data_IF_199642249466
#
_entry.id   IF_199642249466
#
_cell.length_a   1.000
_cell.length_b   1.000
_cell.length_c   1.000
_cell.angle_alpha   90.00
_cell.angle_beta   90.00
_cell.angle_gamma   90.00
#
_symmetry.space_group_name_H-M   'P 1'
#
loop_
_entity.id
_entity.type
_entity.pdbx_description
1 polymer ?
#
# COMPACT_ATOMS: atom_id res chain seq x y z
N UNK A 1 -57.15 67.50 -9.10
CA UNK A 1 -59.07 67.57 -9.02
C UNK A 1 -58.75 66.33 -7.64
N UNK A 2 -58.76 67.01 -6.72
CA UNK A 2 -59.94 66.30 -5.87
C UNK A 2 -60.22 65.08 -5.51
N UNK A 3 -60.02 64.85 -4.02
CA UNK A 3 -60.49 64.60 -2.48
C UNK A 3 -60.76 63.32 -2.58
N UNK A 4 -60.88 62.66 -1.52
CA UNK A 4 -60.79 63.02 0.65
C UNK A 4 -60.05 62.37 0.88
N UNK A 5 -59.67 62.46 2.34
CA UNK A 5 -59.21 62.27 3.71
C UNK A 5 -60.36 61.01 4.09
N UNK A 6 -59.99 59.89 4.83
CA UNK A 6 -60.46 59.91 5.78
C UNK A 6 -59.58 59.05 6.71
N UNK A 7 -59.49 59.19 8.16
CA UNK A 7 -59.28 58.98 9.35
C UNK A 7 -59.73 57.93 9.79
N UNK A 8 -59.19 56.68 10.35
CA UNK A 8 -59.80 55.85 11.63
C UNK A 8 -58.35 55.38 12.46
N UNK A 9 -59.05 55.73 13.41
CA UNK A 9 -58.10 54.99 14.82
C UNK A 9 -58.31 53.83 15.08
N UNK A 10 -58.16 52.72 14.88
CA UNK A 10 -58.06 51.66 15.67
C UNK A 10 -57.06 51.42 16.86
N UNK A 11 -57.24 51.10 17.85
CA UNK A 11 -56.32 50.61 18.79
C UNK A 11 -55.37 49.05 18.57
N UNK A 12 -54.39 49.28 18.94
CA UNK A 12 -53.35 48.34 19.17
C UNK A 12 -53.13 48.05 19.95
N UNK A 13 -53.95 47.14 20.63
CA UNK A 13 -53.76 46.36 21.76
C UNK A 13 -52.12 45.82 22.01
N UNK A 14 -51.21 46.11 22.73
CA UNK A 14 -49.63 45.67 22.56
C UNK A 14 -49.88 44.16 23.59
N UNK A 15 -49.84 42.75 23.21
CA UNK A 15 -49.62 41.74 23.36
C UNK A 15 -48.28 41.39 23.54
N UNK A 16 -47.10 41.71 24.80
CA UNK A 16 -46.03 41.47 24.80
C UNK A 16 -46.09 39.95 24.66
N UNK A 17 -45.41 39.31 23.80
CA UNK A 17 -44.89 37.88 23.88
C UNK A 17 -43.87 37.55 23.72
N UNK A 18 -43.15 37.70 25.55
CA UNK A 18 -41.75 37.27 25.45
C UNK A 18 -41.57 36.05 24.90
N UNK A 19 -41.19 36.05 24.10
CA UNK A 19 -40.58 35.03 23.30
C UNK A 19 -39.04 34.70 24.08
N UNK A 20 -39.05 33.67 25.01
CA UNK A 20 -37.60 32.72 25.75
C UNK A 20 -36.73 32.24 24.76
N UNK A 21 -36.44 33.15 23.64
CA UNK A 21 -34.90 32.44 22.96
C UNK A 21 -34.24 31.52 23.72
N UNK A 22 -34.93 30.43 23.98
CA UNK A 22 -33.13 29.00 24.95
C UNK A 22 -32.53 29.46 23.72
N UNK A 23 -31.12 30.13 23.91
CA UNK A 23 -30.16 29.75 23.32
C UNK A 23 -29.72 28.66 23.85
N UNK A 24 -29.80 27.50 23.49
CA UNK A 24 -29.10 26.30 23.91
C UNK A 24 -27.63 26.67 22.82
N UNK A 25 -26.57 27.06 23.55
CA UNK A 25 -25.57 26.81 23.27
C UNK A 25 -25.06 25.32 22.66
N UNK A 26 -25.93 25.60 21.36
CA UNK A 26 -24.44 24.51 20.99
C UNK A 26 -23.37 24.94 20.93
N UNK A 27 -22.94 23.31 22.03
CA UNK A 27 -21.63 23.30 22.27
C UNK A 27 -21.27 22.39 21.17
N UNK A 28 -20.44 22.84 20.17
CA UNK A 28 -19.82 22.54 19.00
C UNK A 28 -18.53 21.70 19.55
N UNK A 29 -19.22 20.63 19.93
CA UNK A 29 -17.82 19.58 20.15
C UNK A 29 -16.73 19.58 18.98
N UNK A 30 -16.12 21.11 19.07
CA UNK A 30 -14.62 20.63 18.16
C UNK A 30 -13.93 19.55 18.92
N UNK A 31 -14.60 18.02 18.36
CA UNK A 31 -13.73 17.24 18.58
C UNK A 31 -11.92 17.39 19.23
N UNK A 32 -11.43 17.35 19.84
CA UNK A 32 -10.21 17.88 20.49
C UNK A 32 -9.25 16.80 19.87
N UNK A 33 -8.91 17.49 18.39
CA UNK A 33 -7.70 16.84 17.16
C UNK A 33 -6.73 16.80 18.10
N UNK A 34 -6.33 16.72 19.56
CA UNK A 34 -5.22 17.10 20.37
C UNK A 34 -5.20 15.82 21.35
N UNK A 35 -5.89 15.01 21.37
CA UNK A 35 -5.62 13.64 22.41
C UNK A 35 -4.53 13.26 21.84
N UNK A 36 -3.60 12.66 22.79
CA UNK A 36 -2.48 11.89 22.33
C UNK A 36 -2.63 10.43 21.54
N UNK A 37 -1.97 10.00 20.54
CA UNK A 37 -2.57 8.72 20.44
C UNK A 37 -2.40 7.52 21.38
N UNK A 38 -3.26 6.51 20.97
CA UNK A 38 -2.84 5.61 22.11
C UNK A 38 -3.48 4.47 21.37
N UNK A 39 -2.72 3.26 22.53
CA UNK A 39 -2.86 1.94 21.46
C UNK A 39 -1.68 0.63 22.08
N UNK A 40 -2.01 -0.58 21.83
CA UNK A 40 -1.33 -1.24 22.37
C UNK A 40 0.15 -1.30 21.52
N UNK A 41 0.17 -0.83 19.92
CA UNK A 41 1.26 -0.99 19.49
C UNK A 41 1.79 0.35 19.82
N UNK A 42 1.24 1.64 19.77
CA UNK A 42 1.70 2.77 20.60
C UNK A 42 2.39 3.01 21.61
N UNK A 43 1.65 1.60 22.72
CA UNK A 43 2.34 1.92 24.40
C UNK A 43 3.77 1.27 24.07
N UNK A 44 3.47 -0.25 23.43
CA UNK A 44 4.85 -0.72 23.40
C UNK A 44 6.18 0.08 22.96
N UNK A 45 5.41 1.06 21.45
CA UNK A 45 6.33 1.65 21.34
C UNK A 45 7.02 2.74 22.18
N UNK A 46 6.31 3.41 22.71
CA UNK A 46 6.81 4.14 23.70
C UNK A 46 7.39 3.72 25.09
N UNK A 47 7.16 2.55 25.74
CA UNK A 47 7.88 1.78 26.27
C UNK A 47 9.36 1.36 25.99
N UNK A 48 9.11 0.56 25.12
CA UNK A 48 10.25 0.53 24.61
C UNK A 48 11.53 0.77 24.04
N UNK A 49 11.05 2.23 23.36
CA UNK A 49 11.80 3.22 22.44
C UNK A 49 12.14 2.78 21.01
N UNK A 50 11.34 1.49 20.77
CA UNK A 50 11.59 0.73 19.43
C UNK A 50 10.75 0.61 18.37
N UNK A 51 10.53 0.89 17.04
CA UNK A 51 9.89 0.59 16.27
C UNK A 51 10.84 -0.80 15.47
N UNK A 52 9.81 -1.89 15.13
CA UNK A 52 10.37 -2.79 14.90
C UNK A 52 9.48 -2.96 13.28
N UNK A 53 10.27 -3.28 12.15
CA UNK A 53 9.82 -3.26 10.88
C UNK A 53 10.60 -4.46 10.14
N UNK A 54 9.46 -5.76 9.77
CA UNK A 54 9.89 -6.78 8.78
C UNK A 54 10.26 -6.12 7.23
N UNK A 55 10.95 -6.30 6.40
CA UNK A 55 11.28 -6.44 4.85
C UNK A 55 11.80 -7.49 4.76
N UNK A 56 11.71 -7.65 3.12
CA UNK A 56 11.56 -8.79 2.50
C UNK A 56 12.99 -8.59 1.00
N UNK A 57 14.45 -9.01 1.52
CA UNK A 57 14.96 -8.46 0.76
C UNK A 57 15.55 -8.94 -0.55
N UNK A 58 14.23 -9.64 -1.11
CA UNK A 58 13.81 -10.26 -2.56
C UNK A 58 13.18 -9.30 -3.30
N UNK A 59 12.32 -8.69 -2.67
CA UNK A 59 11.11 -7.48 -3.67
C UNK A 59 11.55 -6.37 -4.16
N UNK A 60 13.23 -6.43 -4.55
CA UNK A 60 13.15 -5.01 -5.22
C UNK A 60 12.30 -4.88 -6.50
N UNK A 61 11.92 -3.69 -6.94
CA UNK A 61 12.66 -2.00 -6.27
C UNK A 61 12.08 -1.84 -5.00
N UNK A 62 10.94 -2.47 -4.78
CA UNK A 62 10.19 -1.73 -3.07
C UNK A 62 10.93 -2.54 -2.05
N UNK A 63 11.83 -3.34 -1.99
CA UNK A 63 12.50 -3.87 -0.55
C UNK A 63 13.51 -4.77 -0.98
N UNK A 64 14.55 -4.42 -0.33
CA UNK A 64 16.08 -4.66 -0.54
C UNK A 64 17.11 -4.74 0.46
N UNK A 65 18.18 -5.56 0.69
CA UNK A 65 19.33 -4.96 0.96
C UNK A 65 20.42 -4.39 0.61
N UNK A 66 20.34 -3.39 0.99
CA UNK A 66 21.63 -2.10 -0.03
C UNK A 66 22.78 -2.67 -0.30
N UNK A 67 24.03 -1.66 -0.63
CA UNK A 67 25.58 -2.60 -0.73
C UNK A 67 26.06 -2.06 0.59
N UNK A 68 25.23 -1.41 1.56
CA UNK A 68 25.82 -1.41 2.70
C UNK A 68 25.30 -1.85 3.58
N UNK A 69 24.54 -3.21 3.59
CA UNK A 69 23.62 -4.19 4.17
C UNK A 69 22.30 -3.81 4.85
N UNK A 70 22.17 -2.16 4.58
CA UNK A 70 20.83 -1.58 5.41
C UNK A 70 19.79 -2.43 4.67
N UNK A 71 18.58 -1.76 5.36
CA UNK A 71 17.17 -2.20 4.19
C UNK A 71 17.36 -1.16 3.63
N UNK A 72 16.34 -1.03 1.82
CA UNK A 72 16.38 -0.04 1.29
C UNK A 72 15.04 -0.49 0.12
N UNK A 73 14.76 0.12 -0.47
CA UNK A 73 13.83 0.32 -1.54
C UNK A 73 12.58 0.85 -1.52
N UNK A 74 11.83 1.60 -2.22
CA UNK A 74 10.44 2.10 -2.28
C UNK A 74 9.45 2.13 -1.27
N UNK A 75 8.98 0.91 -0.80
CA UNK A 75 8.26 1.34 0.31
C UNK A 75 9.65 1.19 1.86
N UNK A 76 10.68 0.71 1.84
CA UNK A 76 11.21 0.70 2.98
C UNK A 76 11.47 2.23 3.04
N UNK A 77 12.00 3.18 2.38
CA UNK A 77 12.18 4.30 2.40
C UNK A 77 10.50 5.67 2.80
N UNK A 78 9.77 4.35 2.15
CA UNK A 78 8.36 5.36 3.15
C UNK A 78 8.22 5.00 4.45
N UNK A 79 8.53 3.87 4.63
CA UNK A 79 8.60 3.42 6.22
C UNK A 79 9.70 4.09 6.80
N UNK A 80 10.69 4.74 6.53
CA UNK A 80 11.39 5.45 7.58
C UNK A 80 11.10 7.11 7.66
N UNK A 81 10.28 7.36 6.35
CA UNK A 81 9.07 8.46 6.80
C UNK A 81 8.23 8.48 7.76
N UNK A 82 8.06 7.09 7.61
CA UNK A 82 7.07 6.98 8.82
C UNK A 82 7.64 6.74 10.14
N UNK A 83 8.65 6.17 10.37
CA UNK A 83 9.11 6.16 11.26
C UNK A 83 9.80 7.21 12.03
N UNK A 84 9.92 8.54 11.10
CA UNK A 84 10.77 9.57 11.66
C UNK A 84 9.61 10.58 12.22
N UNK A 85 8.81 10.50 11.23
CA UNK A 85 7.28 11.31 11.40
C UNK A 85 6.68 10.58 13.29
N UNK A 86 6.59 9.34 13.28
CA UNK A 86 6.30 8.67 14.53
C UNK A 86 6.62 9.21 15.87
N UNK A 87 8.33 9.82 15.96
CA UNK A 87 9.11 10.36 16.96
C UNK A 87 8.02 11.32 17.36
N UNK A 88 7.94 12.67 16.36
CA UNK A 88 7.23 14.01 16.83
C UNK A 88 5.82 13.42 16.76
N UNK A 89 4.86 12.40 16.24
CA UNK A 89 3.56 12.65 16.75
C UNK A 89 3.30 11.55 17.95
N UNK A 90 4.06 11.05 18.30
CA UNK A 90 4.60 10.20 19.33
C UNK A 90 4.65 11.02 21.12
N UNK A 91 5.19 12.35 20.44
CA UNK A 91 5.97 13.10 21.58
C UNK A 91 7.23 12.66 22.20
N UNK A 92 7.85 11.92 21.19
CA UNK A 92 9.04 11.23 21.78
C UNK A 92 10.63 11.59 21.74
N UNK A 93 11.60 12.26 22.23
CA UNK A 93 12.62 12.46 22.45
C UNK A 93 13.88 11.33 21.17
N UNK A 94 13.16 10.47 21.26
CA UNK A 94 13.91 9.38 20.21
C UNK A 94 13.48 7.94 20.05
N UNK A 95 13.35 7.22 19.03
CA UNK A 95 12.72 6.25 19.21
C UNK A 95 14.16 5.34 18.12
N UNK A 96 14.62 4.12 18.48
CA UNK A 96 15.34 3.25 17.54
C UNK A 96 14.57 2.61 16.08
N UNK A 97 14.84 1.94 15.23
CA UNK A 97 14.44 1.59 13.98
C UNK A 97 15.34 0.18 14.15
N UNK A 98 14.41 -1.21 14.71
CA UNK A 98 15.21 -2.72 14.42
C UNK A 98 14.27 -3.40 13.09
N UNK A 99 15.48 -3.31 12.56
CA UNK A 99 14.87 -4.34 10.66
C UNK A 99 14.57 -5.56 11.37
N UNK A 100 14.04 -6.50 10.81
CA UNK A 100 14.18 -7.84 10.52
C UNK A 100 13.95 -8.31 9.14
N UNK A 101 14.67 -9.69 8.21
CA UNK A 101 14.66 -10.12 7.57
C UNK A 101 13.28 -10.90 7.06
N UNK A 102 12.39 -10.96 6.27
CA UNK A 102 11.29 -11.98 6.49
C UNK A 102 11.64 -12.52 4.68
N UNK A 103 10.46 -13.17 4.32
CA UNK A 103 10.11 -13.63 2.89
C UNK A 103 8.53 -13.82 2.81
N UNK A 104 8.48 -13.89 1.65
CA UNK A 104 6.41 -13.77 1.57
C UNK A 104 5.79 -15.06 2.54
N UNK A 105 6.38 -15.54 3.27
CA UNK A 105 5.91 -16.44 4.29
C UNK A 105 5.76 -15.87 5.76
N UNK A 106 6.70 -15.53 5.80
CA UNK A 106 7.29 -15.19 7.64
C UNK A 106 6.87 -13.74 7.75
N UNK A 107 6.86 -12.98 6.89
CA UNK A 107 6.43 -11.50 7.13
C UNK A 107 5.04 -11.61 7.36
N UNK A 108 4.05 -12.36 7.32
CA UNK A 108 2.62 -12.31 8.12
C UNK A 108 2.81 -12.94 9.59
N UNK A 109 4.14 -13.89 9.50
CA UNK A 109 3.99 -14.64 11.04
C UNK A 109 4.36 -13.78 11.91
N UNK A 110 5.67 -12.22 11.42
CA UNK A 110 6.22 -11.72 12.27
C UNK A 110 5.54 -10.53 12.60
N UNK A 111 4.03 -10.06 11.66
CA UNK A 111 3.05 -8.97 12.48
C UNK A 111 1.91 -9.46 13.21
N UNK A 112 1.69 -10.88 13.04
CA UNK A 112 0.49 -11.48 13.92
C UNK A 112 0.92 -11.93 15.14
N UNK A 113 2.53 -12.45 15.36
CA UNK A 113 2.95 -12.61 16.60
C UNK A 113 3.52 -11.03 17.65
N UNK A 114 3.39 -9.97 16.73
CA UNK A 114 3.38 -8.67 17.37
C UNK A 114 5.65 -8.64 17.16
N UNK A 115 6.39 -9.39 16.58
CA UNK A 115 7.66 -9.40 16.48
C UNK A 115 7.83 -8.50 15.31
N UNK A 116 6.92 -7.68 14.98
CA UNK A 116 7.53 -6.48 13.87
C UNK A 116 5.65 -5.90 13.78
N UNK A 117 5.81 -4.06 14.17
CA UNK A 117 4.94 -3.27 14.20
C UNK A 117 4.93 -3.18 12.75
N UNK A 118 5.71 -3.24 11.25
CA UNK A 118 5.31 -2.93 10.54
C UNK A 118 5.82 -3.89 9.32
N UNK A 119 5.24 -4.09 7.88
CA UNK A 119 6.03 -4.84 6.96
C UNK A 119 5.93 -4.11 6.12
N UNK A 120 7.22 -3.71 5.13
CA UNK A 120 7.54 -2.84 4.23
C UNK A 120 8.22 -3.30 3.34
N UNK A 121 7.18 -4.09 2.55
CA UNK A 121 8.33 -4.66 1.30
C UNK A 121 6.60 -4.67 0.38
N UNK A 122 6.96 -5.26 -0.62
CA UNK A 122 5.65 -5.27 -1.66
C UNK A 122 4.71 -6.09 -1.05
N UNK A 123 3.89 -5.96 -0.09
CA UNK A 123 2.27 -6.47 0.11
C UNK A 123 1.17 -6.14 -0.53
N UNK A 124 0.63 -6.92 -1.16
CA UNK A 124 -0.39 -6.72 -1.84
C UNK A 124 -1.69 -6.49 -0.40
N UNK A 125 -2.60 -5.40 -0.92
CA UNK A 125 -3.78 -5.57 0.49
C UNK A 125 -4.98 -5.98 -0.58
N UNK A 126 -5.71 -7.21 -0.37
CA UNK A 126 -6.69 -7.79 -0.65
C UNK A 126 -7.39 -7.82 0.78
N UNK A 127 -8.93 -7.97 0.54
CA UNK A 127 -10.02 -8.47 1.01
C UNK A 127 -9.66 -9.78 1.97
N UNK A 128 -9.37 -10.42 1.44
CA UNK A 128 -9.27 -11.60 1.94
C UNK A 128 -7.59 -11.41 3.50
N UNK A 129 -6.72 -10.66 2.93
CA UNK A 129 -5.92 -10.46 4.22
C UNK A 129 -6.18 -9.23 5.52
N UNK A 130 -6.98 -8.45 4.78
CA UNK A 130 -7.68 -7.46 5.63
C UNK A 130 -8.75 -8.33 6.98
N UNK A 131 -8.89 -9.59 6.39
CA UNK A 131 -9.57 -10.66 8.02
C UNK A 131 -8.68 -10.45 9.15
N UNK A 132 -7.46 -10.58 8.53
CA UNK A 132 -6.31 -10.80 9.82
C UNK A 132 -5.13 -9.79 9.80
N UNK A 133 -5.25 -8.71 9.14
CA UNK A 133 -4.13 -7.34 9.19
C UNK A 133 -5.03 -6.15 8.84
N UNK A 134 -4.34 -5.35 9.35
CA UNK A 134 -4.52 -3.82 8.57
C UNK A 134 -3.41 -3.69 7.71
N UNK A 135 -3.91 -2.68 6.89
CA UNK A 135 -3.23 -1.80 5.44
C UNK A 135 -2.98 -0.33 5.94
N UNK A 136 -2.00 0.43 5.53
CA UNK A 136 -1.81 1.54 5.20
C UNK A 136 -3.09 1.45 3.70
N UNK A 137 -2.72 3.43 3.69
CA UNK A 137 -3.10 3.98 2.53
C UNK A 137 -2.32 2.75 1.18
N UNK A 138 -2.83 3.30 0.03
CA UNK A 138 -2.32 2.03 -1.23
C UNK A 138 -0.53 3.05 -1.18
N UNK A 139 0.34 2.13 -1.16
CA UNK A 139 1.87 3.12 -1.66
C UNK A 139 2.01 2.94 -2.84
N UNK A 140 1.36 1.80 -3.99
CA UNK A 140 1.65 1.50 -4.88
C UNK A 140 0.67 0.79 -6.29
N UNK A 141 0.55 1.08 -7.14
CA UNK A 141 -0.16 0.44 -8.12
C UNK A 141 0.19 -0.46 -9.17
N UNK A 142 0.54 -1.62 -9.56
CA UNK A 142 1.20 -2.67 -11.08
C UNK A 142 -0.23 -3.49 -11.05
N UNK A 143 0.56 -4.41 -12.35
CA UNK A 143 -0.24 -5.47 -12.71
C UNK A 143 0.39 -6.37 -12.57
N UNK A 144 0.21 -7.80 -12.82
CA UNK A 144 0.45 -9.00 -12.71
C UNK A 144 0.40 -9.13 -13.74
N UNK A 145 1.50 -9.74 -14.84
CA UNK A 145 1.76 -10.32 -15.92
C UNK A 145 2.75 -12.02 -16.46
N UNK A 146 2.95 -11.92 -17.32
CA UNK A 146 3.79 -12.66 -17.53
C UNK A 146 4.94 -13.12 -18.00
N UNK A 147 6.01 -13.31 -17.49
CA UNK A 147 7.59 -13.28 -18.41
C UNK A 147 7.36 -14.82 -18.90
N UNK A 148 7.99 -14.21 -20.20
CA UNK A 148 8.51 -15.41 -21.08
C UNK A 148 9.59 -15.56 -21.83
N UNK A 149 10.93 -15.84 -22.27
CA UNK A 149 11.78 -15.94 -22.78
C UNK A 149 11.39 -15.29 -24.36
N UNK A 150 12.08 -15.07 -24.91
CA UNK A 150 12.04 -14.06 -25.93
C UNK A 150 12.51 -15.01 -27.45
N UNK A 151 12.68 -16.19 -27.10
CA UNK A 151 12.71 -17.43 -28.24
C UNK A 151 11.46 -18.15 -28.24
N UNK A 152 10.91 -18.35 -27.20
CA UNK A 152 9.58 -18.57 -27.12
C UNK A 152 8.24 -17.95 -27.99
N UNK A 153 7.80 -18.64 -28.69
CA UNK A 153 6.28 -17.88 -29.54
C UNK A 153 5.51 -17.76 -28.41
N UNK A 154 5.35 -17.39 -26.93
CA UNK A 154 4.22 -16.83 -26.41
C UNK A 154 4.08 -15.46 -26.63
N UNK A 155 3.07 -14.87 -27.19
CA UNK A 155 2.69 -13.85 -27.20
C UNK A 155 1.50 -12.82 -26.42
N UNK A 156 0.86 -14.07 -25.82
CA UNK A 156 -0.38 -13.90 -25.30
C UNK A 156 -1.04 -14.48 -24.67
N UNK A 157 -1.96 -14.26 -23.52
CA UNK A 157 -2.29 -15.07 -22.42
C UNK A 157 -2.93 -16.66 -23.40
N UNK A 158 -3.57 -16.54 -24.17
CA UNK A 158 -4.02 -17.84 -25.09
C UNK A 158 -2.79 -19.25 -25.20
N UNK A 159 -2.08 -18.23 -25.51
CA UNK A 159 -0.41 -19.50 -25.54
C UNK A 159 -0.02 -19.65 -24.57
N UNK A 160 -0.42 -19.50 -23.73
CA UNK A 160 -0.18 -20.26 -21.99
C UNK A 160 -0.90 -21.25 -21.80
N UNK A 161 -1.72 -21.70 -22.75
CA UNK A 161 -2.66 -22.95 -22.84
C UNK A 161 -1.68 -24.14 -22.53
N UNK A 162 -1.56 -25.55 -21.61
CA UNK A 162 -1.03 -26.24 -21.38
C UNK A 162 0.70 -26.34 -21.15
N UNK A 163 0.81 -25.01 -20.80
CA UNK A 163 2.24 -24.54 -20.17
C UNK A 163 2.25 -24.96 -19.02
N UNK A 164 3.96 -24.91 -18.45
CA UNK A 164 4.78 -24.95 -17.53
C UNK A 164 4.65 -23.44 -17.00
N UNK A 165 4.06 -23.12 -15.97
CA UNK A 165 4.03 -21.96 -15.25
C UNK A 165 4.70 -21.89 -13.84
N UNK A 166 5.59 -21.33 -13.76
CA UNK A 166 6.37 -20.77 -12.62
C UNK A 166 5.33 -19.92 -11.77
N UNK A 167 5.34 -20.13 -10.13
CA UNK A 167 4.78 -18.81 -9.54
C UNK A 167 5.67 -18.90 -8.22
N UNK A 168 5.55 -17.76 -7.33
CA UNK A 168 6.13 -17.31 -6.02
C UNK A 168 5.19 -18.62 -5.11
N UNK A 169 5.87 -19.00 -4.39
CA UNK A 169 4.29 -19.26 -3.13
C UNK A 169 4.20 -18.45 -2.31
N UNK A 170 3.19 -18.57 -1.32
CA UNK A 170 2.67 -16.91 -0.86
C UNK A 170 2.30 -16.24 -1.27
N UNK A 171 1.99 -15.72 -2.62
CA UNK A 171 1.80 -14.43 -3.33
C UNK A 171 0.28 -14.51 -3.60
N UNK A 172 -0.25 -13.48 -3.42
CA UNK A 172 -1.27 -13.29 -4.73
C UNK A 172 -1.82 -14.25 -6.21
N UNK A 173 -0.82 -13.58 -6.93
CA UNK A 173 -0.89 -14.50 -8.21
C UNK A 173 -0.64 -15.81 -8.05
N UNK A 174 0.03 -16.52 -6.57
CA UNK A 174 0.07 -17.93 -6.86
C UNK A 174 -1.35 -18.54 -6.49
N UNK A 175 -2.39 -17.92 -5.65
CA UNK A 175 -3.51 -17.82 -5.03
C UNK A 175 -4.26 -17.81 -6.06
N UNK A 176 -3.81 -16.64 -7.29
CA UNK A 176 -4.85 -16.56 -8.32
C UNK A 176 -5.06 -17.64 -9.27
N UNK A 177 -3.74 -18.09 -9.76
CA UNK A 177 -3.16 -18.86 -10.91
C UNK A 177 -3.61 -20.49 -10.31
N UNK A 178 -4.03 -20.48 -9.02
CA UNK A 178 -4.67 -22.41 -8.69
C UNK A 178 -5.91 -22.09 -8.65
N UNK A 179 -6.48 -20.97 -8.44
CA UNK A 179 -8.49 -20.83 -8.41
C UNK A 179 -8.42 -20.72 -10.13
N UNK A 180 -7.37 -20.09 -11.06
CA UNK A 180 -7.89 -19.86 -12.47
C UNK A 180 -8.06 -21.92 -13.17
N UNK A 181 -6.73 -22.20 -12.72
CA UNK A 181 -6.68 -23.64 -13.59
C UNK A 181 -7.44 -24.58 -12.25
N UNK A 182 -8.42 -24.47 -11.20
CA UNK A 182 -9.04 -25.00 -10.47
C UNK A 182 -10.48 -25.25 -11.04
N UNK A 183 -10.40 -23.85 -11.30
CA UNK A 183 -12.17 -23.34 -12.46
C UNK A 183 -11.80 -23.45 -13.96
N UNK A 184 -11.04 -24.16 -14.47
CA UNK A 184 -11.03 -24.49 -15.82
C UNK A 184 -10.93 -23.63 -16.40
N UNK A 185 -10.61 -22.29 -15.72
CA UNK A 185 -10.16 -20.83 -16.74
C UNK A 185 -9.07 -20.78 -17.42
N UNK A 186 -8.00 -21.80 -16.73
CA UNK A 186 -6.84 -21.70 -17.49
C UNK A 186 -6.10 -23.20 -17.51
N UNK A 187 -5.67 -23.80 -18.61
CA UNK A 187 -5.32 -25.19 -18.69
C UNK A 187 -3.87 -24.93 -18.61
N UNK A 188 -2.93 -24.80 -17.47
CA UNK A 188 -1.59 -25.36 -17.53
C UNK A 188 -1.15 -26.17 -16.32
N UNK A 189 0.37 -26.37 -16.14
CA UNK A 189 0.68 -27.01 -15.27
C UNK A 189 1.18 -26.16 -14.06
N UNK A 190 1.07 -25.67 -12.89
CA UNK A 190 1.56 -24.51 -11.77
C UNK A 190 2.93 -25.10 -11.52
N UNK A 191 4.12 -24.87 -11.21
CA UNK A 191 5.19 -25.17 -10.09
C UNK A 191 5.60 -23.74 -9.29
N UNK A 192 5.72 -24.38 -8.27
CA UNK A 192 5.51 -23.02 -7.36
C UNK A 192 7.40 -22.78 -6.88
N UNK A 193 7.82 -21.70 -7.12
CA UNK A 193 9.25 -21.56 -6.67
C UNK A 193 8.84 -20.78 -5.32
N UNK A 194 10.09 -20.91 -4.52
CA UNK A 194 10.34 -20.07 -3.31
C UNK A 194 10.47 -18.75 -3.37
N UNK A 195 11.08 -18.38 -4.48
CA UNK A 195 11.61 -16.84 -4.87
C UNK A 195 11.77 -16.14 -6.25
N UNK A 196 11.40 -14.65 -6.71
CA UNK A 196 11.68 -14.58 -7.94
C UNK A 196 12.56 -15.00 -8.71
N UNK A 197 13.78 -14.73 -8.05
CA UNK A 197 15.08 -15.52 -8.60
C UNK A 197 15.04 -16.89 -8.78
N UNK A 198 14.53 -17.49 -8.36
CA UNK A 198 14.11 -19.01 -8.43
C UNK A 198 13.53 -19.56 -9.84
N UNK A 199 12.39 -18.60 -9.86
CA UNK A 199 11.67 -19.14 -10.87
C UNK A 199 12.08 -18.36 -12.22
N UNK A 200 12.64 -17.46 -12.11
CA UNK A 200 14.17 -17.05 -13.34
C UNK A 200 14.61 -17.51 -13.90
N UNK A 201 15.55 -18.51 -13.17
CA UNK A 201 16.26 -19.62 -12.89
C UNK A 201 15.53 -20.94 -13.92
N UNK A 202 14.52 -20.90 -13.53
CA UNK A 202 13.89 -22.16 -13.81
C UNK A 202 13.05 -21.92 -15.11
N UNK A 203 12.99 -20.32 -15.72
CA UNK A 203 12.58 -20.20 -17.34
C UNK A 203 13.96 -19.88 -18.02
N UNK A 204 15.26 -19.51 -17.24
CA UNK A 204 16.39 -19.69 -18.56
C UNK A 204 16.59 -20.96 -18.13
N UNK A 205 16.43 -22.10 -17.40
CA UNK A 205 16.87 -23.40 -17.81
C UNK A 205 15.85 -24.02 -18.77
N UNK A 206 14.57 -23.63 -19.15
CA UNK A 206 13.74 -23.68 -20.06
C UNK A 206 12.64 -24.87 -19.10
N UNK A 207 12.84 -25.04 -17.75
CA UNK A 207 11.76 -25.63 -16.61
C UNK A 207 10.85 -25.67 -17.17
N UNK A 208 10.47 -24.24 -16.84
CA UNK A 208 9.03 -23.93 -17.42
C UNK A 208 9.33 -22.90 -18.71
N UNK A 209 7.67 -22.60 -18.95
CA UNK A 209 7.61 -21.62 -20.13
C UNK A 209 7.31 -19.99 -20.00
N UNK A 210 6.61 -20.09 -18.62
CA UNK A 210 6.53 -19.12 -18.09
C UNK A 210 6.62 -18.61 -17.08
N UNK A 211 6.61 -17.05 -16.29
CA UNK A 211 6.37 -16.98 -15.25
C UNK A 211 5.37 -16.02 -14.78
N UNK A 212 4.45 -16.07 -13.73
CA UNK A 212 3.45 -15.53 -13.86
C UNK A 212 4.04 -14.46 -12.25
N UNK A 213 3.60 -13.71 -12.57
CA UNK A 213 3.75 -12.35 -10.69
C UNK A 213 3.67 -10.95 -11.81
N UNK A 214 3.84 -10.52 -10.10
CA UNK A 214 3.52 -8.77 -9.95
C UNK A 214 5.05 -8.20 -11.29
N UNK A 215 4.44 -7.97 -12.81
CA UNK A 215 5.15 -6.82 -13.06
C UNK A 215 6.75 -6.42 -13.07
N UNK A 216 6.66 -5.25 -12.10
CA UNK A 216 8.24 -4.82 -11.72
C UNK A 216 8.68 -5.74 -10.19
N UNK A 217 7.97 -6.91 -10.03
CA UNK A 217 9.36 -7.61 -8.94
C UNK A 217 9.85 -8.44 -10.25
N UNK A 218 9.15 -8.97 -11.01
CA UNK A 218 10.00 -9.92 -12.41
C UNK A 218 10.72 -9.10 -13.14
N UNK A 219 10.17 -7.89 -13.88
CA UNK A 219 11.35 -6.91 -14.46
C UNK A 219 12.67 -6.62 -13.59
N UNK A 220 12.53 -5.96 -12.45
CA UNK A 220 13.75 -5.96 -11.96
C UNK A 220 14.84 -7.01 -11.39
N UNK A 221 13.89 -8.06 -11.49
CA UNK A 221 14.93 -9.43 -10.97
C UNK A 221 16.02 -10.14 -12.09
N UNK A 222 14.87 -10.11 -13.72
CA UNK A 222 15.20 -10.30 -14.79
C UNK A 222 16.51 -9.40 -14.80
N UNK A 223 16.31 -8.02 -14.98
CA UNK A 223 17.57 -6.61 -15.26
C UNK A 223 18.67 -7.51 -14.26
N UNK A 224 18.41 -7.42 -12.98
CA UNK A 224 19.78 -7.62 -11.73
C UNK A 224 20.10 -9.32 -12.29
N UNK A 225 19.41 -10.22 -12.93
CA UNK A 225 19.92 -12.08 -12.70
C UNK A 225 20.56 -11.03 -14.48
N UNK A 226 21.05 -10.62 -15.20
CA UNK A 226 22.00 -10.36 -16.08
C UNK A 226 21.32 -11.10 -17.53
N UNK A 227 20.04 -11.41 -17.42
CA UNK A 227 19.34 -12.40 -18.34
C UNK A 227 18.32 -11.54 -19.18
N UNK A 228 18.43 -9.76 -19.10
CA UNK A 228 17.10 -9.11 -19.65
C UNK A 228 17.29 -9.33 -20.93
N UNK A 229 18.51 -9.91 -21.79
CA UNK A 229 18.16 -9.71 -23.26
C UNK A 229 17.23 -11.46 -23.43
N UNK A 230 17.21 -11.95 -22.54
CA UNK A 230 16.54 -13.40 -22.55
C UNK A 230 14.84 -13.37 -22.77
N UNK A 231 14.17 -12.42 -22.23
CA UNK A 231 12.97 -12.50 -21.32
C UNK A 231 12.44 -10.90 -21.90
N UNK A 232 10.86 -11.38 -21.79
CA UNK A 232 10.13 -10.48 -22.33
C UNK A 232 8.94 -10.85 -21.15
N UNK A 233 8.38 -9.48 -20.93
CA UNK A 233 6.86 -9.48 -20.64
C UNK A 233 5.91 -9.69 -21.45
N UNK A 234 5.00 -10.35 -21.37
CA UNK A 234 3.33 -10.02 -21.67
C UNK A 234 2.66 -8.63 -21.57
N UNK A 235 2.62 -8.14 -22.92
CA UNK A 235 1.84 -6.29 -22.92
C UNK A 235 0.62 -6.72 -21.46
N UNK A 236 -0.15 -7.93 -21.63
CA UNK A 236 -1.26 -7.94 -20.95
C UNK A 236 -1.33 -7.97 -19.33
N UNK A 237 -1.88 -7.41 -18.80
CA UNK A 237 -1.62 -7.71 -17.47
C UNK A 237 -3.14 -8.90 -17.03
N UNK A 238 -3.17 -9.65 -15.98
CA UNK A 238 -4.35 -9.74 -15.97
C UNK A 238 -4.84 -10.29 -14.46
N UNK A 239 -4.40 -9.04 -13.52
CA UNK A 239 -4.89 -9.09 -12.26
C UNK A 239 -4.24 -7.71 -11.69
N UNK A 240 -5.05 -6.67 -11.20
CA UNK A 240 -4.08 -5.53 -9.92
C UNK A 240 -3.29 -5.83 -9.13
N UNK A 241 -2.33 -5.09 -8.41
CA UNK A 241 -1.98 -5.50 -7.58
C UNK A 241 -1.79 -4.34 -6.72
N UNK A 242 -2.26 -3.84 -5.46
CA UNK A 242 -2.43 -2.82 -4.55
C UNK A 242 -1.46 -3.07 -3.50
N UNK A 243 -0.21 -2.46 -3.28
CA UNK A 243 0.79 -2.50 -2.39
C UNK A 243 0.07 -1.52 -1.24
N UNK A 244 0.50 -1.80 0.25
CA UNK A 244 -0.03 -1.11 1.40
C UNK A 244 1.39 -1.58 2.14
N UNK A 245 1.52 -0.89 3.53
CA UNK A 245 1.97 -1.20 4.39
C UNK A 245 1.24 -1.97 4.83
N UNK A 246 1.75 -3.04 5.39
CA UNK A 246 0.86 -4.02 6.62
C UNK A 246 1.30 -3.91 8.05
N UNK A 247 0.07 -4.13 8.54
CA UNK A 247 0.53 -4.20 10.47
C UNK A 247 -0.81 -4.60 11.29
N UNK A 248 -0.52 -4.50 12.25
CA UNK A 248 -1.52 -5.47 12.91
C UNK A 248 -2.46 -4.44 12.92
N UNK A 249 -3.94 -5.16 13.46
CA UNK A 249 -5.48 -4.42 13.36
C UNK A 249 -6.01 -4.10 14.26
N UNK A 250 -4.92 -4.78 15.60
CA UNK A 250 -5.65 -4.21 16.88
C UNK A 250 -4.89 -2.74 17.73
N UNK A 251 -4.63 -1.71 16.45
CA UNK A 251 -4.22 -0.37 16.82
C UNK A 251 -4.46 0.28 15.68
N UNK A 252 -5.64 0.80 15.78
CA UNK A 252 -6.15 1.98 14.61
C UNK A 252 -5.49 2.84 15.05
N UNK A 253 -5.19 3.37 15.81
CA UNK A 253 -4.67 4.83 16.39
C UNK A 253 -3.18 4.82 15.94
N UNK A 254 -2.55 3.76 15.62
CA UNK A 254 -1.20 3.40 15.03
C UNK A 254 -1.34 3.52 13.45
N UNK A 255 -2.25 2.50 12.63
CA UNK A 255 -2.43 2.74 11.47
C UNK A 255 -3.26 4.41 11.13
N UNK A 256 -3.85 4.82 12.09
CA UNK A 256 -4.04 6.36 11.80
C UNK A 256 -2.36 7.03 11.43
N UNK A 257 -1.91 6.86 12.00
CA UNK A 257 -0.33 7.60 12.20
C UNK A 257 0.44 7.74 11.21
N UNK A 258 0.04 6.15 10.85
CA UNK A 258 1.15 5.90 9.47
C UNK A 258 0.37 6.38 7.91
N UNK A 259 -0.88 6.62 8.34
CA UNK A 259 -1.74 6.71 6.87
C UNK A 259 -1.83 8.64 6.90
N UNK A 260 -1.55 9.22 8.17
CA UNK A 260 -1.40 10.68 8.03
C UNK A 260 0.25 10.75 7.55
N UNK A 261 0.85 10.32 8.22
CA UNK A 261 2.36 10.73 7.42
C UNK A 261 2.40 10.24 6.19
N UNK A 262 2.13 8.85 5.58
CA UNK A 262 1.58 8.94 4.11
C UNK A 262 0.89 10.11 3.44
N UNK A 263 -0.55 10.14 3.65
CA UNK A 263 -1.33 11.51 3.32
C UNK A 263 -0.37 12.48 3.32
N UNK A 264 0.46 13.34 4.28
CA UNK A 264 1.36 14.29 4.05
C UNK A 264 2.36 14.15 3.19
N UNK A 265 2.97 12.86 2.90
CA UNK A 265 3.90 12.44 2.41
C UNK A 265 3.51 12.91 0.77
N UNK A 266 2.54 12.39 0.18
CA UNK A 266 1.71 12.38 -1.22
C UNK A 266 0.94 14.24 -1.23
N UNK A 267 1.13 14.65 -0.42
CA UNK A 267 1.23 16.48 -0.73
C UNK A 267 2.20 17.21 -1.12
N UNK A 268 3.47 16.51 -0.90
CA UNK A 268 4.97 17.31 -0.51
C UNK A 268 5.63 16.52 -2.65
N UNK A 269 6.65 16.89 -2.75
CA UNK A 269 7.60 16.82 -3.73
C UNK A 269 7.82 15.64 -3.26
N UNK A 270 8.66 14.82 -1.90
CA UNK A 270 9.04 13.81 -1.88
C UNK A 270 8.27 12.47 -2.31
N UNK A 271 7.31 12.49 -2.60
CA UNK A 271 6.56 11.40 -3.27
C UNK A 271 7.53 11.13 -4.66
N UNK A 272 7.44 12.06 -5.30
CA UNK A 272 7.82 12.31 -6.54
C UNK A 272 9.39 12.48 -6.68
N UNK A 273 9.90 12.34 -5.99
CA UNK A 273 11.98 12.13 -5.57
C UNK A 273 11.76 10.98 -5.29
N UNK A 274 10.88 10.31 -4.36
CA UNK A 274 10.93 8.76 -3.79
C UNK A 274 10.51 7.67 -5.23
N UNK A 275 9.41 8.16 -6.43
CA UNK A 275 9.55 7.54 -7.35
C UNK A 275 10.49 7.67 -8.56
N UNK A 276 10.67 8.81 -8.53
CA UNK A 276 12.25 9.01 -9.70
C UNK A 276 13.34 8.33 -8.91
N UNK A 277 13.26 8.16 -7.50
CA UNK A 277 14.61 8.00 -7.34
C UNK A 277 14.56 5.87 -7.83
N UNK A 278 13.45 5.18 -7.40
CA UNK A 278 13.50 3.78 -7.88
C UNK A 278 12.60 3.59 -8.80
N UNK A 279 12.10 4.14 -10.17
CA UNK A 279 11.48 3.83 -10.70
C UNK A 279 11.79 4.69 -12.15
N UNK A 280 12.81 5.76 -12.05
CA UNK A 280 12.86 6.99 -12.90
C UNK A 280 13.12 6.28 -14.08
N UNK A 281 13.86 5.29 -14.44
CA UNK A 281 14.52 4.27 -15.45
C UNK A 281 13.20 3.85 -16.02
N UNK A 282 12.35 3.63 -15.19
CA UNK A 282 11.07 3.12 -16.03
C UNK A 282 10.13 4.11 -16.48
N UNK A 283 10.25 5.98 -16.65
CA UNK A 283 9.36 7.03 -17.19
C UNK A 283 9.02 7.71 -15.60
N UNK A 284 8.46 8.70 -15.96
CA UNK A 284 7.44 9.48 -14.72
C UNK A 284 6.29 8.44 -14.34
N UNK A 285 5.70 8.84 -13.03
CA UNK A 285 4.15 8.10 -12.61
C UNK A 285 3.40 8.20 -13.81
N UNK A 286 2.53 7.44 -13.96
CA UNK A 286 1.90 7.07 -15.34
C UNK A 286 1.01 7.72 -14.24
N UNK A 287 -0.97 7.70 -14.97
CA UNK A 287 -1.64 8.62 -14.89
C UNK A 287 -2.55 8.07 -13.45
N UNK A 288 -2.47 7.00 -13.31
CA UNK A 288 -2.90 5.77 -12.38
C UNK A 288 -2.15 6.25 -10.96
N UNK A 289 -1.02 6.40 -11.07
CA UNK A 289 -0.22 7.04 -10.17
C UNK A 289 -0.57 8.01 -9.38
N UNK A 290 -0.44 8.93 -10.29
CA UNK A 290 -0.35 10.28 -9.90
C UNK A 290 -1.86 10.63 -9.23
N UNK A 291 -3.26 10.07 -9.95
CA UNK A 291 -4.37 10.04 -9.72
C UNK A 291 -4.16 9.13 -7.91
N UNK A 292 -3.79 7.70 -7.71
CA UNK A 292 -3.35 7.27 -6.56
C UNK A 292 -3.08 8.83 -4.96
N UNK A 293 -1.84 8.96 -5.69
CA UNK A 293 -1.32 10.16 -4.61
C UNK A 293 -2.37 11.10 -4.55
N UNK A 294 -2.73 12.22 -5.97
CA UNK A 294 -4.16 12.82 -5.34
C UNK A 294 -4.75 12.87 -4.61
N UNK A 295 -5.19 11.68 -4.86
CA UNK A 295 -6.37 10.99 -4.31
C UNK A 295 -6.99 10.76 -2.88
N UNK A 296 -5.41 10.25 -2.25
CA UNK A 296 -5.07 9.92 -0.90
C UNK A 296 -4.20 10.87 -0.31
N UNK A 297 -3.84 12.13 -0.75
CA UNK A 297 -3.54 13.46 0.11
C UNK A 297 -4.46 14.06 0.93
N UNK A 298 -4.90 13.60 1.92
CA UNK A 298 -6.11 14.07 2.52
C UNK A 298 -5.76 15.23 3.22
N UNK A 299 -6.44 16.62 3.30
CA UNK A 299 -6.26 17.72 3.90
C UNK A 299 -6.05 16.84 5.66
N UNK A 300 -5.34 18.18 6.53
CA UNK A 300 -5.56 18.20 7.79
C UNK A 300 -7.11 18.91 8.16
#
# INVERSE_FOLDING_TARGET
MRYYSTILAALILACSFTLGVNQAAAQSNEANVSAPLSGPVIQRIRDKQTLTIAYDPNQSPFSLTGDDGLPTGYTVDLCKIVASQLVTQLDMKLMDVRWIKTNTRSRFDAIESGEADLECSASSNTLDRQRQFAFSLTTFIQGATFAVRNDANLEKLDHLTDKKLAVVRNTTTSKLMKQAIASGQMQATLIEAKSFEAAGNMLANKEVDAIAGDRLLMFDQIIRSKLGTRFRMLPQDFAPEYYAIMMSKTDPEFRWAVNATLSRTYRTPVIGELYQRWFGSLNQPGQLMEALYFTQAYPE
#
